data_IF_472166135493
#
_entry.id   IF_472166135493
#
_cell.length_a   1.000
_cell.length_b   1.000
_cell.length_c   1.000
_cell.angle_alpha   90.00
_cell.angle_beta   90.00
_cell.angle_gamma   90.00
#
_symmetry.space_group_name_H-M   'P 1'
#
loop_
_entity.id
_entity.type
_entity.pdbx_description
1 polymer ?
#
# COMPACT_ATOMS: atom_id res chain seq x y z
N UNK A 1 22.44 -4.80 -10.40
CA UNK A 1 22.63 -5.51 -8.96
C UNK A 1 21.29 -5.62 -8.88
N UNK A 2 20.92 -6.77 -7.64
CA UNK A 2 19.72 -7.10 -7.57
C UNK A 2 19.95 -6.92 -6.02
N UNK A 3 19.12 -6.00 -5.70
CA UNK A 3 18.98 -6.02 -4.09
C UNK A 3 17.63 -6.57 -3.28
N UNK A 4 17.79 -7.26 -2.26
CA UNK A 4 17.01 -8.29 -1.57
C UNK A 4 16.93 -7.70 -0.29
N UNK A 5 15.51 -7.73 0.19
CA UNK A 5 14.99 -7.66 1.33
C UNK A 5 15.77 -8.03 2.20
N UNK A 6 17.05 -9.00 2.09
CA UNK A 6 18.04 -9.89 3.26
C UNK A 6 18.90 -8.89 3.41
N UNK A 7 19.31 -8.07 2.25
CA UNK A 7 20.30 -7.11 2.66
C UNK A 7 20.11 -5.94 3.43
N UNK A 8 18.49 -5.85 3.99
CA UNK A 8 18.55 -5.04 5.29
C UNK A 8 18.67 -5.39 6.36
N UNK A 9 18.66 -6.52 6.91
CA UNK A 9 17.75 -7.39 7.89
C UNK A 9 19.08 -7.25 9.23
N UNK A 10 20.41 -6.46 8.95
CA UNK A 10 21.57 -6.03 9.69
C UNK A 10 20.43 -4.56 10.28
N UNK A 11 20.17 -3.97 9.43
CA UNK A 11 19.38 -2.49 10.04
C UNK A 11 18.70 -2.55 11.44
N UNK A 12 18.68 -1.81 12.23
CA UNK A 12 17.46 -1.45 13.30
C UNK A 12 16.18 -1.86 12.41
N UNK A 13 15.05 -2.02 13.71
CA UNK A 13 13.94 -2.43 12.85
C UNK A 13 12.81 -0.74 12.17
N UNK A 14 13.73 0.33 13.30
CA UNK A 14 13.35 1.98 12.53
C UNK A 14 14.22 2.50 11.61
N UNK A 15 15.07 1.54 11.17
CA UNK A 15 16.05 2.05 9.30
C UNK A 15 15.26 1.43 8.58
N UNK A 16 14.57 -0.21 8.98
CA UNK A 16 13.92 -0.93 7.71
C UNK A 16 13.04 -0.42 7.54
N UNK A 17 12.07 0.19 8.74
CA UNK A 17 10.81 0.92 8.32
C UNK A 17 10.90 2.21 7.57
N UNK A 18 11.72 2.82 8.22
CA UNK A 18 11.97 4.05 7.62
C UNK A 18 13.02 3.82 5.75
N UNK A 19 13.12 2.97 5.56
CA UNK A 19 13.95 2.64 4.23
C UNK A 19 12.53 1.94 3.61
N UNK A 20 11.68 1.45 3.68
CA UNK A 20 10.53 0.82 2.85
C UNK A 20 9.70 2.33 3.09
N UNK A 21 9.52 3.14 4.00
CA UNK A 21 8.31 4.21 3.34
C UNK A 21 9.53 4.78 2.41
N UNK A 22 10.52 5.36 2.35
CA UNK A 22 11.24 6.19 1.59
C UNK A 22 11.53 5.42 0.16
N UNK A 23 11.19 4.25 -0.19
CA UNK A 23 10.89 3.43 -1.43
C UNK A 23 9.54 3.49 -1.83
N UNK A 24 8.63 3.24 -0.77
CA UNK A 24 7.16 3.55 -1.42
C UNK A 24 6.96 5.15 -1.66
N UNK A 25 7.63 6.28 -1.20
CA UNK A 25 7.17 7.18 -1.31
C UNK A 25 7.53 7.52 -2.74
N UNK A 26 9.15 7.18 -3.32
CA UNK A 26 9.92 7.26 -4.53
C UNK A 26 9.17 6.96 -5.73
N UNK A 27 8.43 5.65 -5.19
CA UNK A 27 7.98 4.36 -6.32
C UNK A 27 6.36 5.49 -6.33
N UNK A 28 5.69 5.80 -5.62
CA UNK A 28 4.38 7.09 -5.61
C UNK A 28 5.02 7.85 -6.91
N UNK A 29 6.48 8.86 -6.74
CA UNK A 29 7.00 9.72 -7.54
C UNK A 29 6.87 9.41 -8.92
N UNK A 30 6.46 8.02 -8.80
CA UNK A 30 6.51 7.67 -10.87
C UNK A 30 5.53 7.25 -11.07
N UNK A 31 4.31 7.52 -11.55
CA UNK A 31 3.01 6.92 -11.37
C UNK A 31 2.95 6.67 -13.05
N UNK A 32 3.68 7.13 -14.07
CA UNK A 32 3.73 6.92 -15.59
C UNK A 32 4.77 5.66 -16.00
N UNK A 33 5.12 4.75 -14.89
CA UNK A 33 6.03 3.92 -14.80
C UNK A 33 5.28 2.74 -14.75
N UNK A 34 4.01 2.95 -13.71
CA UNK A 34 2.64 1.71 -13.75
C UNK A 34 2.62 1.46 -14.56
N UNK A 35 2.23 0.37 -15.98
CA UNK A 35 1.42 0.25 -17.03
C UNK A 35 0.28 -0.54 -16.42
N UNK A 36 -1.46 0.35 -16.46
CA UNK A 36 -2.54 -0.51 -16.27
C UNK A 36 -2.94 -0.53 -17.38
N UNK A 37 -3.49 -2.03 -17.37
CA UNK A 37 -4.27 -2.75 -18.62
C UNK A 37 -5.46 -1.24 -18.35
N UNK A 38 -6.51 -1.88 -19.22
CA UNK A 38 -7.66 -0.92 -19.27
C UNK A 38 -8.98 -1.96 -18.53
N UNK A 39 -8.39 -2.56 -18.25
CA UNK A 39 -9.76 -3.46 -17.51
C UNK A 39 -9.46 -3.56 -15.87
N UNK A 40 -7.92 -3.42 -16.07
CA UNK A 40 -7.75 -2.89 -14.68
C UNK A 40 -7.78 -1.37 -14.17
N UNK A 41 -7.74 -0.51 -15.02
CA UNK A 41 -8.40 0.89 -15.35
C UNK A 41 -9.80 1.18 -14.82
N UNK A 42 -10.48 -0.01 -15.59
CA UNK A 42 -11.79 0.11 -15.45
C UNK A 42 -12.36 -0.46 -13.41
N UNK A 43 -11.73 -1.46 -13.64
CA UNK A 43 -12.33 -1.79 -12.02
C UNK A 43 -11.62 -0.62 -10.90
N UNK A 44 -10.44 -0.12 -11.16
CA UNK A 44 -10.34 0.71 -10.19
C UNK A 44 -11.32 2.03 -9.98
N UNK A 45 -11.58 2.55 -11.14
CA UNK A 45 -12.44 3.22 -11.07
C UNK A 45 -13.94 3.12 -10.89
N UNK A 46 -14.34 2.02 -10.90
CA UNK A 46 -15.53 1.34 -10.15
C UNK A 46 -15.50 1.15 -8.65
N UNK A 47 -14.54 0.57 -8.22
CA UNK A 47 -13.77 0.64 -7.19
C UNK A 47 -13.54 2.06 -5.82
N UNK A 48 -13.36 2.99 -6.51
CA UNK A 48 -13.03 4.39 -5.90
C UNK A 48 -14.94 4.84 -5.96
N UNK A 49 -15.25 4.53 -7.26
CA UNK A 49 -17.02 5.46 -7.18
C UNK A 49 -17.88 4.85 -6.12
N UNK A 50 -17.67 3.12 -6.22
CA UNK A 50 -18.16 2.67 -4.49
C UNK A 50 -18.07 3.23 -3.38
N UNK A 51 -16.61 3.33 -3.16
CA UNK A 51 -15.95 3.89 -1.91
C UNK A 51 -16.49 5.44 -1.83
N UNK A 52 -16.50 6.15 -2.50
CA UNK A 52 -17.16 7.31 -2.85
C UNK A 52 -18.78 7.48 -2.41
N UNK A 53 -19.65 6.63 -2.84
CA UNK A 53 -21.14 6.48 -2.33
C UNK A 53 -21.14 5.73 -1.40
N UNK A 54 -20.23 5.24 -0.53
CA UNK A 54 -20.70 4.21 0.27
C UNK A 54 -19.30 4.42 1.42
N UNK A 55 -19.16 5.69 1.93
CA UNK A 55 -17.68 5.43 2.82
C UNK A 55 -18.20 4.97 3.80
N UNK A 56 -18.93 4.63 4.42
CA UNK A 56 -19.45 3.40 5.57
C UNK A 56 -18.97 1.95 5.50
N UNK A 57 -18.53 1.77 4.17
CA UNK A 57 -18.34 1.16 3.57
C UNK A 57 -16.92 -0.25 4.14
N UNK A 58 -15.98 1.14 4.36
CA UNK A 58 -14.93 1.18 5.34
C UNK A 58 -14.73 0.38 6.38
N UNK A 59 -14.02 -0.40 7.26
CA UNK A 59 -13.83 -0.11 8.58
C UNK A 59 -12.95 0.75 9.30
N UNK A 60 -12.73 1.76 10.14
CA UNK A 60 -11.83 2.28 10.67
C UNK A 60 -10.75 1.44 10.95
N UNK A 61 -9.36 2.27 10.92
CA UNK A 61 -8.52 1.37 11.26
C UNK A 61 -8.23 0.54 12.98
N UNK A 62 -8.45 1.19 13.12
CA UNK A 62 -8.61 0.34 14.60
C UNK A 62 -9.42 -0.36 14.96
N UNK A 63 -11.41 -0.69 13.82
CA UNK A 63 -12.07 -1.55 13.87
C UNK A 63 -10.82 -2.97 13.83
N UNK A 64 -10.76 -2.38 12.52
CA UNK A 64 -9.46 -3.75 11.61
C UNK A 64 -8.61 -3.90 12.62
N UNK A 65 -7.99 -3.51 13.25
CA UNK A 65 -7.10 -3.73 14.30
C UNK A 65 -7.17 -4.40 15.56
N UNK A 66 -8.47 -4.03 16.08
CA UNK A 66 -9.30 -4.53 17.32
C UNK A 66 -9.13 -6.53 17.04
N UNK A 67 -10.03 -6.29 15.48
CA UNK A 67 -11.21 -7.67 15.01
C UNK A 67 -9.66 -8.25 14.51
N UNK A 68 -8.00 -8.08 14.38
CA UNK A 68 -7.39 -9.10 14.03
C UNK A 68 -6.02 -9.25 14.93
N UNK A 69 -5.94 -8.32 15.83
CA UNK A 69 -5.16 -8.61 17.06
C UNK A 69 -5.70 -8.90 17.93
N UNK A 70 -6.82 -9.79 18.34
CA UNK A 70 -8.08 -9.85 19.02
C UNK A 70 -8.80 -11.41 18.63
N UNK A 71 -8.34 -11.60 17.88
CA UNK A 71 -9.50 -13.06 16.86
C UNK A 71 -7.80 -14.37 17.09
#
# INVERSE_FOLDING_TARGET
MKVTAADTLDLPISERIQLVTEIWESIAECPEQIMLTDETRELLSHRLDASRRNPGASSPWEEVKSRTLNG
#
